data_IF_437723245011
#
_entry.id   IF_437723245011
#
_cell.length_a   1.000
_cell.length_b   1.000
_cell.length_c   1.000
_cell.angle_alpha   90.00
_cell.angle_beta   90.00
_cell.angle_gamma   90.00
#
_symmetry.space_group_name_H-M   'P 1'
#
loop_
_entity.id
_entity.type
_entity.pdbx_description
1 polymer ?
#
# COMPACT_ATOMS: atom_id res chain seq x y z
N UNK A 1 -15.20 -31.10 -55.22
CA UNK A 1 -16.51 -29.62 -55.17
C UNK A 1 -16.02 -29.25 -53.84
N UNK A 2 -15.37 -30.12 -52.88
CA UNK A 2 -14.80 -29.50 -51.16
C UNK A 2 -13.42 -28.70 -51.18
N UNK A 3 -12.42 -28.38 -52.56
CA UNK A 3 -11.65 -26.80 -52.23
C UNK A 3 -12.42 -26.22 -52.82
N UNK A 4 -13.25 -25.73 -53.65
CA UNK A 4 -13.87 -24.54 -53.78
C UNK A 4 -14.57 -24.03 -52.95
N UNK A 5 -15.31 -24.77 -51.91
CA UNK A 5 -16.59 -23.89 -50.83
C UNK A 5 -14.94 -23.57 -49.80
N UNK A 6 -13.77 -23.97 -49.11
CA UNK A 6 -12.88 -23.59 -48.61
C UNK A 6 -12.41 -22.32 -49.18
N UNK A 7 -12.31 -22.22 -50.27
CA UNK A 7 -11.30 -20.98 -50.98
C UNK A 7 -12.24 -19.65 -50.81
N UNK A 8 -13.17 -20.03 -51.26
CA UNK A 8 -14.61 -19.16 -50.73
C UNK A 8 -14.41 -18.85 -49.73
N UNK A 9 -15.15 -19.23 -48.65
CA UNK A 9 -15.20 -18.68 -46.90
C UNK A 9 -13.71 -18.50 -46.78
N UNK A 10 -12.39 -19.03 -47.23
CA UNK A 10 -11.52 -18.64 -47.15
C UNK A 10 -11.19 -16.88 -47.63
N UNK A 11 -11.62 -16.61 -49.45
CA UNK A 11 -11.61 -15.21 -49.87
C UNK A 11 -12.93 -14.25 -48.59
N UNK A 12 -13.85 -14.49 -48.76
CA UNK A 12 -14.72 -14.17 -47.80
C UNK A 12 -14.34 -13.42 -46.69
N UNK A 13 -13.66 -14.25 -45.85
CA UNK A 13 -12.92 -13.96 -44.40
C UNK A 13 -11.65 -13.38 -44.78
N UNK A 14 -11.23 -13.16 -46.19
CA UNK A 14 -10.18 -12.03 -46.40
C UNK A 14 -10.53 -10.50 -46.55
N UNK A 15 -11.96 -10.86 -47.33
CA UNK A 15 -12.32 -9.25 -47.72
C UNK A 15 -13.78 -8.91 -46.72
N UNK A 16 -13.46 -8.50 -45.51
CA UNK A 16 -14.10 -7.79 -44.66
C UNK A 16 -15.17 -6.72 -45.62
N UNK A 17 -16.05 -6.39 -45.50
CA UNK A 17 -17.24 -5.51 -46.29
C UNK A 17 -17.15 -4.11 -45.02
N UNK A 18 -17.05 -3.06 -45.90
CA UNK A 18 -16.66 -1.82 -44.97
C UNK A 18 -17.55 -1.53 -43.70
N UNK A 19 -18.69 -2.31 -44.25
CA UNK A 19 -20.07 -2.67 -42.94
C UNK A 19 -19.18 -3.42 -41.63
N UNK A 20 -18.94 -4.63 -42.19
CA UNK A 20 -17.91 -5.26 -40.90
C UNK A 20 -17.02 -4.61 -40.55
N UNK A 21 -16.34 -4.06 -41.11
CA UNK A 21 -15.29 -3.28 -40.38
C UNK A 21 -15.69 -2.16 -39.83
N UNK A 22 -16.66 -1.47 -40.34
CA UNK A 22 -16.96 -0.41 -39.06
C UNK A 22 -18.07 -1.04 -38.39
N UNK A 23 -19.05 -1.90 -38.40
CA UNK A 23 -19.36 -2.81 -37.24
C UNK A 23 -18.44 -3.15 -35.99
N UNK A 24 -17.35 -3.33 -36.67
CA UNK A 24 -16.45 -3.86 -35.25
C UNK A 24 -15.43 -3.05 -35.03
N UNK A 25 -15.13 -1.64 -35.36
CA UNK A 25 -14.88 -0.41 -35.56
C UNK A 25 -15.66 -0.48 -34.30
N UNK A 26 -16.96 0.15 -34.23
CA UNK A 26 -18.00 0.49 -33.71
C UNK A 26 -18.07 -0.65 -32.20
N UNK A 27 -17.93 -1.62 -32.55
CA UNK A 27 -18.43 -2.76 -31.10
C UNK A 27 -17.17 -2.45 -30.19
N UNK A 28 -15.97 -2.10 -31.01
CA UNK A 28 -14.60 -1.81 -29.77
C UNK A 28 -14.77 -0.37 -28.91
N UNK A 29 -15.03 0.29 -29.82
CA UNK A 29 -15.24 1.80 -29.38
C UNK A 29 -15.95 1.63 -27.71
N UNK A 30 -17.40 1.11 -28.24
CA UNK A 30 -18.22 1.19 -27.15
C UNK A 30 -18.01 0.09 -26.27
N UNK A 31 -16.92 -1.19 -26.96
CA UNK A 31 -16.73 -2.36 -25.39
C UNK A 31 -15.80 -0.93 -24.38
N UNK A 32 -14.44 -0.08 -24.97
CA UNK A 32 -13.42 -0.25 -24.45
C UNK A 32 -14.13 1.33 -23.53
N UNK A 33 -15.34 1.80 -23.84
CA UNK A 33 -16.31 2.61 -23.54
C UNK A 33 -16.85 2.34 -21.68
N UNK A 34 -17.46 1.47 -22.47
CA UNK A 34 -17.76 0.50 -21.22
C UNK A 34 -16.91 -0.09 -20.25
N UNK A 35 -16.27 -1.07 -20.50
CA UNK A 35 -15.36 -1.66 -19.99
C UNK A 35 -14.65 -0.42 -19.34
N UNK A 36 -13.59 0.84 -19.76
CA UNK A 36 -13.26 1.49 -19.27
C UNK A 36 -13.56 1.83 -17.42
N UNK A 37 -15.31 2.28 -18.32
CA UNK A 37 -16.38 2.58 -17.21
C UNK A 37 -16.04 2.12 -16.03
N UNK A 38 -16.47 1.04 -16.44
CA UNK A 38 -16.70 -0.36 -15.40
C UNK A 38 -15.43 -0.92 -14.40
N UNK A 39 -14.44 -0.60 -15.26
CA UNK A 39 -13.30 -0.50 -14.15
C UNK A 39 -13.36 0.59 -13.92
N UNK A 40 -13.03 1.78 -13.64
CA UNK A 40 -13.42 2.96 -12.70
C UNK A 40 -14.18 3.03 -11.86
N UNK A 41 -15.06 2.68 -12.09
CA UNK A 41 -15.86 2.02 -11.25
C UNK A 41 -15.44 1.23 -9.94
N UNK A 42 -15.14 -0.02 -10.62
CA UNK A 42 -14.65 -1.35 -9.60
C UNK A 42 -13.50 -0.75 -8.79
N UNK A 43 -12.70 -0.09 -9.48
CA UNK A 43 -11.85 0.29 -8.22
C UNK A 43 -11.87 1.63 -7.81
N UNK A 44 -13.37 2.63 -8.08
CA UNK A 44 -13.53 3.77 -6.80
C UNK A 44 -13.99 2.88 -6.17
N UNK A 45 -14.70 1.50 -6.12
CA UNK A 45 -15.29 0.61 -5.01
C UNK A 45 -14.52 0.41 -4.33
N UNK A 46 -13.84 -0.28 -4.79
CA UNK A 46 -12.43 -0.93 -3.71
C UNK A 46 -11.66 -0.35 -3.16
N UNK A 47 -11.91 1.17 -3.91
CA UNK A 47 -10.84 2.22 -2.63
C UNK A 47 -11.80 2.75 -1.41
N UNK A 48 -13.05 2.83 -1.54
CA UNK A 48 -14.07 2.92 -0.15
C UNK A 48 -13.66 2.70 1.19
N UNK A 49 -13.53 3.23 2.02
CA UNK A 49 -13.95 2.77 3.19
C UNK A 49 -14.62 2.02 3.95
N UNK A 50 -15.97 2.05 3.00
CA UNK A 50 -16.84 1.20 3.18
C UNK A 50 -16.21 -0.35 2.98
N UNK A 51 -15.85 -0.81 1.63
CA UNK A 51 -15.29 -1.86 1.19
C UNK A 51 -14.70 -2.48 1.97
N UNK A 52 -13.44 -1.90 2.82
CA UNK A 52 -12.41 -1.87 3.92
C UNK A 52 -13.19 -2.36 4.81
N UNK A 53 -14.35 -2.00 5.56
CA UNK A 53 -15.05 -1.91 6.65
C UNK A 53 -15.41 -3.25 6.95
N UNK A 54 -16.19 -3.70 5.20
CA UNK A 54 -16.89 -4.99 5.34
C UNK A 54 -16.12 -6.32 5.64
N UNK A 55 -14.31 -6.30 5.80
CA UNK A 55 -14.24 -7.43 6.35
C UNK A 55 -13.36 -6.33 8.14
N UNK A 56 -12.77 -5.38 8.00
CA UNK A 56 -12.40 -5.25 9.14
C UNK A 56 -12.74 -4.33 10.18
N UNK A 57 -14.17 -4.41 10.12
CA UNK A 57 -14.73 -3.72 11.03
C UNK A 57 -14.60 -3.89 12.30
N UNK A 58 -13.98 -5.28 13.29
CA UNK A 58 -13.84 -5.33 14.25
C UNK A 58 -12.68 -5.39 14.85
N UNK A 59 -11.52 -5.12 14.13
CA UNK A 59 -10.18 -5.15 13.89
C UNK A 59 -9.35 -3.49 13.89
N UNK A 60 -9.71 -3.29 12.64
CA UNK A 60 -8.42 -1.70 12.63
C UNK A 60 -9.42 -0.74 12.62
N UNK A 61 -10.51 -0.58 11.55
CA UNK A 61 -11.37 -0.14 12.31
C UNK A 61 -11.64 0.83 12.94
N UNK A 62 -12.02 0.22 14.45
CA UNK A 62 -12.01 1.60 15.62
C UNK A 62 -10.57 1.96 16.01
N UNK A 63 -9.78 1.11 15.59
CA UNK A 63 -8.24 1.96 15.90
C UNK A 63 -8.18 3.40 14.77
N UNK A 64 -8.49 2.92 13.41
CA UNK A 64 -8.80 4.36 12.88
C UNK A 64 -9.23 5.50 13.12
N UNK A 65 -10.43 4.70 13.48
CA UNK A 65 -11.95 6.00 14.16
C UNK A 65 -11.36 6.60 15.33
N UNK A 66 -10.50 6.04 16.03
CA UNK A 66 -9.36 6.68 17.00
C UNK A 66 -8.49 7.32 16.69
N UNK A 67 -7.82 7.93 15.72
CA UNK A 67 -6.80 7.90 14.78
C UNK A 67 -7.22 9.62 14.44
N UNK A 68 -5.95 9.96 14.59
CA UNK A 68 -5.63 11.95 14.15
C UNK A 68 -6.43 12.03 12.64
N UNK A 69 -5.82 10.75 11.57
CA UNK A 69 -6.17 10.93 9.91
C UNK A 69 -7.71 10.44 9.95
N UNK A 70 -8.76 10.10 11.33
CA UNK A 70 -9.90 9.92 11.14
C UNK A 70 -10.55 11.52 11.91
N UNK A 71 -10.12 11.93 13.18
CA UNK A 71 -10.92 13.06 13.62
C UNK A 71 -9.82 13.94 13.68
N UNK A 72 -9.70 15.66 13.39
CA UNK A 72 -9.00 16.59 13.62
C UNK A 72 -9.72 17.80 13.22
N UNK A 73 -8.45 18.46 13.71
CA UNK A 73 -9.40 19.73 13.81
C UNK A 73 -9.77 20.29 12.35
N UNK A 74 -8.89 19.68 11.37
CA UNK A 74 -9.28 20.61 9.66
C UNK A 74 -10.34 20.06 9.12
N UNK A 75 -11.32 18.85 9.61
CA UNK A 75 -12.27 18.14 8.76
C UNK A 75 -11.71 17.19 7.91
N UNK A 76 -10.55 17.44 7.46
CA UNK A 76 -10.01 16.66 6.23
C UNK A 76 -9.45 15.38 6.85
N UNK A 77 -9.97 14.77 5.87
CA UNK A 77 -10.65 12.65 6.40
C UNK A 77 -9.42 11.96 5.49
N UNK A 78 -8.21 11.89 5.69
CA UNK A 78 -7.55 10.17 4.87
C UNK A 78 -7.98 8.96 4.77
N UNK A 79 -9.02 9.04 4.26
CA UNK A 79 -9.33 7.15 3.93
C UNK A 79 -8.26 6.18 4.07
N UNK A 80 -8.62 4.85 4.17
CA UNK A 80 -8.25 3.23 4.25
C UNK A 80 -6.99 3.32 2.85
N UNK A 81 -8.00 4.13 1.71
CA UNK A 81 -7.11 3.62 0.34
C UNK A 81 -5.64 4.73 0.40
N UNK A 82 -5.81 6.04 0.85
CA UNK A 82 -5.01 7.49 0.61
C UNK A 82 -3.78 6.52 1.23
N UNK A 83 -3.68 5.96 2.77
CA UNK A 83 -2.75 5.19 3.41
C UNK A 83 -2.11 3.75 2.49
N UNK A 84 -3.22 2.92 2.45
CA UNK A 84 -2.68 1.36 1.84
C UNK A 84 -2.95 0.95 0.64
N UNK A 85 -3.18 2.47 -0.46
CA UNK A 85 -3.22 1.84 -2.35
C UNK A 85 -2.67 3.22 -2.85
N UNK A 86 -1.93 3.21 -3.77
CA UNK A 86 -0.65 4.21 -4.12
C UNK A 86 -1.91 4.99 -5.01
N UNK A 87 -1.43 6.24 -5.37
CA UNK A 87 -2.38 6.97 -6.28
C UNK A 87 -2.03 6.82 -8.09
N UNK A 88 -0.86 6.41 -8.07
CA UNK A 88 -0.29 6.13 -9.22
C UNK A 88 -0.63 4.80 -9.81
N UNK A 89 -1.09 4.57 -11.33
CA UNK A 89 -1.69 3.72 -11.76
C UNK A 89 -0.78 1.95 -11.54
N UNK A 90 0.73 2.45 -11.75
CA UNK A 90 1.61 1.12 -12.02
C UNK A 90 1.23 0.92 -10.56
N UNK A 91 2.00 1.02 -9.67
CA UNK A 91 2.21 0.84 -8.33
C UNK A 91 1.10 0.16 -7.46
N UNK A 92 -0.52 1.11 -7.65
CA UNK A 92 -1.73 0.89 -7.38
C UNK A 92 -2.25 -0.76 -7.88
N UNK A 93 -1.92 -1.16 -9.08
CA UNK A 93 -2.40 -2.16 -10.11
C UNK A 93 -1.44 -3.37 -9.06
N UNK A 94 -0.12 -3.15 -9.07
CA UNK A 94 0.55 -4.13 -8.05
C UNK A 94 -0.26 -4.22 -6.82
N UNK A 95 -0.39 -2.98 -5.98
CA UNK A 95 -0.78 -3.35 -4.63
C UNK A 95 -2.25 -3.71 -4.56
N UNK A 96 -3.01 -3.46 -5.55
CA UNK A 96 -4.46 -4.51 -5.86
C UNK A 96 -4.10 -6.44 -6.29
N UNK A 97 -3.45 -6.34 -6.74
CA UNK A 97 -2.96 -7.45 -6.77
C UNK A 97 -2.47 -8.07 -5.95
N UNK A 98 -1.77 -7.64 -4.93
CA UNK A 98 -1.31 -8.22 -3.78
C UNK A 98 -2.33 -8.52 -2.69
N UNK A 99 -3.50 -7.48 -2.81
CA UNK A 99 -4.11 -7.43 -1.89
C UNK A 99 -5.30 -8.19 -1.91
N UNK A 100 -5.31 -8.83 -3.08
CA UNK A 100 -6.03 -10.06 -3.45
C UNK A 100 -6.15 -11.62 -2.70
N UNK A 101 -4.58 -11.65 -2.54
CA UNK A 101 -4.41 -12.50 -1.34
C UNK A 101 -4.88 -12.45 -0.23
N UNK A 102 -4.63 -11.28 0.40
CA UNK A 102 -5.14 -10.65 1.57
C UNK A 102 -6.64 -11.15 1.59
N UNK A 103 -7.41 -10.36 0.93
CA UNK A 103 -9.30 -10.87 0.18
C UNK A 103 -9.14 -12.62 0.75
N UNK A 104 -8.23 -13.59 -0.17
CA UNK A 104 -8.48 -14.74 -0.01
C UNK A 104 -7.83 -15.07 1.39
N UNK A 105 -7.18 -14.44 1.73
CA UNK A 105 -6.86 -15.15 3.26
C UNK A 105 -7.77 -14.87 4.14
N UNK A 106 -8.44 -13.85 4.30
CA UNK A 106 -10.03 -13.13 4.97
C UNK A 106 -11.10 -14.53 4.53
N UNK A 107 -11.28 -15.18 2.99
CA UNK A 107 -12.46 -15.38 2.89
C UNK A 107 -12.02 -17.57 2.69
N UNK A 108 -10.74 -17.34 2.98
CA UNK A 108 -10.25 -18.76 3.85
C UNK A 108 -10.60 -19.24 5.29
N UNK A 109 -10.76 -18.45 6.26
CA UNK A 109 -10.57 -17.84 7.48
C UNK A 109 -9.66 -17.63 7.90
N UNK A 110 -8.10 -17.79 7.29
CA UNK A 110 -6.87 -17.45 8.11
C UNK A 110 -6.91 -16.25 8.78
N UNK A 111 -7.50 -14.98 9.05
CA UNK A 111 -7.85 -13.92 9.25
C UNK A 111 -9.02 -13.50 9.51
N UNK A 112 -10.03 -13.78 9.43
CA UNK A 112 -11.51 -13.76 9.66
C UNK A 112 -11.91 -13.54 10.92
N UNK A 113 -10.74 -14.00 11.71
CA UNK A 113 -11.70 -12.83 13.74
C UNK A 113 -10.83 -12.43 13.96
N UNK A 114 -11.12 -11.55 14.82
CA UNK A 114 -10.06 -10.27 15.23
C UNK A 114 -9.21 -11.35 16.22
N UNK A 115 -9.40 -12.33 16.53
CA UNK A 115 -7.92 -13.34 17.44
C UNK A 115 -7.11 -13.85 16.36
N UNK A 116 -7.66 -14.61 15.34
CA UNK A 116 -6.82 -14.50 13.98
C UNK A 116 -6.01 -13.41 13.29
N UNK A 117 -6.63 -12.55 13.17
CA UNK A 117 -6.25 -11.17 12.68
C UNK A 117 -5.36 -10.54 13.61
N UNK A 118 -4.94 -10.98 14.89
CA UNK A 118 -4.20 -10.51 15.78
C UNK A 118 -3.13 -11.66 15.91
N UNK A 119 -3.02 -12.59 15.67
CA UNK A 119 -2.07 -14.18 15.39
C UNK A 119 -1.16 -13.51 15.22
N UNK A 120 -1.60 -12.63 13.20
CA UNK A 120 -1.08 -12.90 12.11
C UNK A 120 -0.69 -10.86 12.11
N UNK A 121 -0.91 -10.77 13.49
CA UNK A 121 -0.88 -8.65 12.99
C UNK A 121 0.73 -8.25 12.82
N UNK A 122 1.31 -9.24 13.62
CA UNK A 122 3.10 -8.63 13.44
C UNK A 122 3.74 -9.22 11.74
N UNK A 123 3.46 -10.05 11.45
CA UNK A 123 3.61 -10.61 9.71
C UNK A 123 2.77 -9.71 8.70
N UNK A 124 1.73 -8.79 9.78
CA UNK A 124 0.83 -8.48 8.49
C UNK A 124 1.69 -6.93 8.22
N UNK A 125 1.94 -6.33 9.67
CA UNK A 125 2.99 -5.01 9.82
C UNK A 125 3.84 -4.63 9.10
N UNK A 126 4.47 -5.79 8.97
CA UNK A 126 6.28 -6.22 8.69
C UNK A 126 6.15 -5.77 7.24
N UNK A 127 5.31 -6.87 6.74
CA UNK A 127 4.95 -6.45 5.31
C UNK A 127 4.59 -5.39 4.84
N UNK A 128 3.50 -4.47 5.41
CA UNK A 128 3.05 -2.98 5.15
C UNK A 128 4.15 -2.03 5.22
N UNK A 129 5.04 -2.41 6.48
CA UNK A 129 6.07 -1.52 6.99
C UNK A 129 7.29 -1.53 5.52
N UNK A 130 7.76 -2.60 5.56
CA UNK A 130 8.76 -2.93 4.21
C UNK A 130 8.14 -2.66 2.70
N UNK A 131 7.00 -2.35 2.56
CA UNK A 131 6.49 -1.89 1.42
C UNK A 131 6.67 -0.48 1.09
N UNK A 132 5.93 0.07 2.65
CA UNK A 132 6.33 1.92 2.53
C UNK A 132 7.41 2.07 3.05
N UNK A 133 8.44 1.25 3.12
CA UNK A 133 9.89 1.71 3.14
C UNK A 133 10.42 1.85 1.73
N UNK A 134 10.16 0.67 1.20
CA UNK A 134 10.67 0.26 -0.55
C UNK A 134 10.32 1.42 -1.27
N UNK A 135 9.36 1.48 -1.04
CA UNK A 135 8.68 3.46 -1.96
C UNK A 135 9.18 4.45 -1.86
N UNK A 136 9.79 4.53 -0.20
CA UNK A 136 9.64 5.97 0.26
C UNK A 136 8.79 6.83 1.03
N UNK A 137 8.07 5.67 1.35
CA UNK A 137 6.53 6.50 1.88
C UNK A 137 5.95 7.07 1.15
N UNK A 138 5.86 6.70 0.01
CA UNK A 138 4.88 7.28 -0.72
C UNK A 138 3.86 7.94 -0.86
N UNK A 139 2.54 7.30 0.08
CA UNK A 139 1.36 7.69 0.72
C UNK A 139 1.34 8.53 1.43
N UNK A 140 2.53 8.50 2.43
CA UNK A 140 2.51 9.57 3.52
C UNK A 140 2.78 10.56 2.45
N UNK A 141 4.07 10.58 1.81
CA UNK A 141 3.99 12.44 1.27
C UNK A 141 3.25 12.25 0.23
N UNK A 142 2.80 12.06 -0.10
CA UNK A 142 1.39 13.06 -0.72
C UNK A 142 0.68 13.92 -0.03
N UNK A 143 0.68 14.13 1.34
CA UNK A 143 -0.12 14.93 2.07
C UNK A 143 1.44 14.95 3.14
N UNK A 144 2.00 14.79 3.71
CA UNK A 144 3.28 15.00 4.32
C UNK A 144 4.69 14.92 3.93
N UNK A 145 4.86 16.19 2.83
CA UNK A 145 6.05 15.89 2.01
C UNK A 145 6.66 16.90 3.09
N UNK A 146 8.20 16.50 3.14
CA UNK A 146 9.13 16.92 3.90
C UNK A 146 9.97 18.47 3.31
N UNK A 147 9.14 18.75 2.04
CA UNK A 147 9.84 20.27 1.36
C UNK A 147 8.51 21.17 1.83
N UNK A 148 7.70 20.51 1.86
CA UNK A 148 6.64 21.35 2.14
C UNK A 148 6.03 21.41 3.88
N UNK A 149 6.57 20.82 4.73
CA UNK A 149 6.41 20.88 5.80
C UNK A 149 7.39 22.09 6.60
N UNK A 150 6.59 23.14 6.99
CA UNK A 150 7.00 23.85 8.29
C UNK A 150 8.02 23.65 9.24
N UNK A 151 8.61 23.74 9.56
CA UNK A 151 9.76 23.11 10.40
C UNK A 151 9.66 23.84 11.46
N UNK A 152 9.38 25.49 11.23
CA UNK A 152 9.12 26.21 12.76
C UNK A 152 8.23 25.89 13.29
N UNK A 153 7.32 25.06 13.17
CA UNK A 153 5.78 25.05 13.55
C UNK A 153 5.98 23.80 14.49
N UNK A 154 7.07 23.25 14.18
CA UNK A 154 7.25 21.88 15.03
C UNK A 154 7.74 22.00 16.31
N UNK A 155 7.50 21.15 17.38
CA UNK A 155 8.21 20.83 18.65
C UNK A 155 9.51 20.74 18.40
N UNK A 156 11.18 21.10 18.93
CA UNK A 156 12.24 21.53 18.72
C UNK A 156 12.76 19.85 18.53
N UNK A 157 12.07 18.89 19.07
CA UNK A 157 12.99 17.41 19.02
C UNK A 157 12.24 16.86 17.41
N UNK A 158 10.99 17.36 17.23
CA UNK A 158 10.21 16.59 15.58
C UNK A 158 11.10 17.49 14.83
N UNK A 159 11.86 19.18 14.73
CA UNK A 159 12.44 19.65 13.78
C UNK A 159 13.64 19.04 13.37
N UNK A 160 14.15 18.28 14.54
CA UNK A 160 15.74 17.75 14.16
C UNK A 160 15.99 16.68 14.22
N UNK A 161 14.76 15.77 14.58
CA UNK A 161 14.61 14.46 13.62
C UNK A 161 14.26 14.41 12.17
N UNK A 162 13.04 15.67 11.66
CA UNK A 162 12.46 15.22 10.57
C UNK A 162 13.99 16.03 9.85
N UNK A 163 14.94 16.72 10.08
CA UNK A 163 15.65 17.29 9.31
C UNK A 163 17.10 15.74 9.23
N UNK A 164 17.36 15.22 10.22
CA UNK A 164 17.88 14.42 10.16
C UNK A 164 17.57 12.95 9.95
N UNK A 165 15.99 13.21 9.19
CA UNK A 165 15.72 11.92 8.29
C UNK A 165 16.09 12.07 6.82
N UNK A 166 15.70 13.66 6.69
CA UNK A 166 15.87 14.39 5.32
C UNK A 166 17.89 13.86 4.72
N UNK A 167 18.49 14.13 5.66
CA UNK A 167 19.94 14.31 5.23
C UNK A 167 20.25 12.80 5.41
N UNK A 168 19.77 11.82 6.43
CA UNK A 168 19.93 10.66 6.23
C UNK A 168 19.05 9.42 5.08
N UNK A 169 18.16 10.44 4.46
CA UNK A 169 17.45 9.67 3.26
C UNK A 169 16.79 8.36 3.77
N UNK A 170 15.93 8.89 5.61
CA UNK A 170 15.09 8.12 6.26
C UNK A 170 13.81 7.68 5.25
N UNK A 171 12.98 7.24 5.83
CA UNK A 171 11.05 7.32 5.06
C UNK A 171 10.23 7.42 6.64
N UNK A 172 9.06 7.92 6.46
CA UNK A 172 8.37 8.28 7.34
C UNK A 172 7.77 6.75 8.16
N UNK A 173 7.82 6.27 7.54
CA UNK A 173 7.34 4.12 8.42
C UNK A 173 8.83 4.05 9.05
N UNK A 174 9.73 4.56 8.67
CA UNK A 174 11.01 4.16 9.42
C UNK A 174 11.02 4.59 11.29
N UNK A 175 10.38 5.80 11.15
CA UNK A 175 9.42 6.18 13.09
C UNK A 175 8.78 6.13 12.85
N UNK A 176 7.32 6.55 12.11
CA UNK A 176 6.28 6.46 12.64
C UNK A 176 5.14 5.01 12.11
N UNK A 177 5.53 4.15 12.40
CA UNK A 177 4.83 2.61 13.10
C UNK A 177 3.46 3.11 13.79
N UNK A 178 2.84 2.39 13.49
CA UNK A 178 1.24 2.63 14.33
C UNK A 178 1.01 3.67 14.40
N UNK A 179 0.72 4.61 12.72
CA UNK A 179 0.10 5.99 13.12
C UNK A 179 -1.58 5.47 13.26
N UNK A 180 -2.27 5.07 12.24
CA UNK A 180 -3.79 5.11 12.61
C UNK A 180 -4.21 3.74 12.98
N UNK A 181 -3.04 2.55 13.33
CA UNK A 181 -3.37 1.39 14.19
C UNK A 181 -2.61 1.18 15.33
N UNK A 182 -2.86 0.53 16.01
CA UNK A 182 -2.19 0.04 17.31
C UNK A 182 -0.80 -1.02 16.94
N UNK A 183 0.39 -0.44 17.46
CA UNK A 183 1.59 -1.76 17.33
C UNK A 183 1.25 -2.91 17.76
N UNK A 184 1.53 -4.10 16.79
CA UNK A 184 1.56 -5.48 17.37
C UNK A 184 2.67 -5.47 18.28
N UNK A 185 2.48 -6.64 19.27
CA UNK A 185 3.47 -7.03 19.98
C UNK A 185 4.93 -7.10 19.41
N UNK A 186 5.48 -6.31 19.85
CA UNK A 186 7.09 -5.57 19.45
C UNK A 186 8.03 -6.52 19.73
N UNK A 187 7.80 -7.61 21.02
CA UNK A 187 8.97 -8.79 21.97
C UNK A 187 9.82 -9.25 20.70
N UNK A 188 9.61 -9.13 19.09
CA UNK A 188 10.78 -9.23 18.10
C UNK A 188 11.09 -8.63 17.13
N UNK A 189 10.60 -7.32 17.70
CA UNK A 189 11.30 -6.35 16.38
C UNK A 189 12.20 -5.18 16.74
N UNK A 190 13.23 -5.01 16.59
CA UNK A 190 14.17 -4.13 16.75
C UNK A 190 13.25 -2.35 17.76
N UNK A 191 13.31 -2.28 18.48
CA UNK A 191 12.91 -0.95 18.88
C UNK A 191 13.55 0.61 19.01
N UNK A 192 14.68 -0.05 18.34
CA UNK A 192 15.57 1.25 18.26
C UNK A 192 16.06 2.00 16.86
N UNK A 193 16.09 2.87 16.38
CA UNK A 193 16.41 3.41 15.13
C UNK A 193 18.06 3.65 15.11
N UNK A 194 18.96 3.25 16.36
CA UNK A 194 20.04 3.44 16.42
C UNK A 194 20.30 0.84 15.64
N UNK A 195 21.25 0.99 14.59
CA UNK A 195 21.23 -0.13 14.48
C UNK A 195 21.60 -1.15 15.52
N UNK A 196 21.65 -2.65 16.06
CA UNK A 196 21.51 -2.91 17.36
C UNK A 196 23.25 -3.52 17.07
N UNK A 197 24.29 -3.18 16.10
CA UNK A 197 25.37 -3.30 15.95
C UNK A 197 25.96 -2.17 16.76
N UNK A 198 25.71 -0.66 16.47
CA UNK A 198 25.81 0.10 16.81
C UNK A 198 25.21 0.63 18.49
N UNK A 199 24.43 -0.23 19.20
CA UNK A 199 24.13 -0.50 20.47
C UNK A 199 25.63 -1.12 21.28
N UNK A 200 25.73 -1.73 20.69
CA UNK A 200 27.18 -2.65 21.36
C UNK A 200 28.22 -1.27 21.47
N UNK A 201 28.26 -1.38 23.20
CA UNK A 201 29.53 -0.36 23.66
C UNK A 201 30.82 -1.16 23.13
N UNK A 202 32.04 -0.77 22.60
CA UNK A 202 33.12 -2.08 22.04
C UNK A 202 33.31 -2.27 23.48
N UNK A 203 33.52 -4.14 22.96
CA UNK A 203 34.19 -4.60 24.78
C UNK A 203 35.27 -3.84 24.73
N UNK A 204 35.48 -3.30 26.23
CA UNK A 204 36.55 -2.73 26.79
C UNK A 204 38.17 -3.83 26.64
N UNK A 205 38.77 -3.70 26.13
CA UNK A 205 40.34 -4.47 25.73
C UNK A 205 40.12 -4.79 26.84
N UNK A 206 40.69 -5.80 27.51
CA UNK A 206 41.05 -6.36 28.90
C UNK A 206 42.10 -6.26 29.21
N UNK A 207 42.55 -4.90 29.81
CA UNK A 207 43.05 -4.76 30.99
C UNK A 207 45.02 -5.84 31.18
N UNK A 208 45.33 -5.94 30.11
CA UNK A 208 46.79 -6.65 30.37
C UNK A 208 48.16 -6.20 31.58
N UNK A 209 47.31 -6.90 32.76
CA UNK A 209 47.69 -6.69 33.52
C UNK A 209 48.98 -7.92 34.19
N UNK A 210 49.69 -8.47 32.83
CA UNK A 210 50.68 -9.57 33.25
C UNK A 210 51.98 -8.89 32.82
N UNK A 211 52.50 -7.88 32.48
CA UNK A 211 53.80 -8.09 32.30
C UNK A 211 54.87 -7.24 33.49
N UNK A 212 55.25 -8.61 34.05
CA UNK A 212 56.34 -8.49 35.10
C UNK A 212 57.55 -8.59 34.22
#
# INVERSE_FOLDING_TARGET
MIKSSIQKVCRWLRSPSKMAIGGVILLTIIGTIVGTNLFNVGMATTNTEQFCSDCHTNDVVPEYQASVHFSNRSGVKAICSDCHVPHEFVPKMIRKMQASTEVFAYYTGKVDTKEKFEKHRLEMAEREWARMKANGSQECRNCHNFNDMDFTQQKTVAQQMHALAQEQNKTCIDCHKGIAHNLPHMEKVQQSFIPEDMLKAPEKAADNKDAK
#
